data_IF_623275573932
#
_entry.id   IF_623275573932
#
_cell.length_a   1.000
_cell.length_b   1.000
_cell.length_c   1.000
_cell.angle_alpha   90.00
_cell.angle_beta   90.00
_cell.angle_gamma   90.00
#
_symmetry.space_group_name_H-M   'P 1'
#
loop_
_entity.id
_entity.type
_entity.pdbx_description
1 polymer ?
#
# COMPACT_ATOMS: atom_id res chain seq x y z
N UNK A 1 17.45 33.93 47.27
CA UNK A 1 15.99 33.81 47.05
C UNK A 1 15.82 34.20 45.17
N UNK A 2 16.62 35.18 45.15
CA UNK A 2 16.23 35.15 43.68
C UNK A 2 16.68 34.27 42.63
N UNK A 3 18.43 33.64 42.68
CA UNK A 3 18.78 31.79 42.20
C UNK A 3 17.86 31.44 42.55
N UNK A 4 17.36 30.73 43.31
CA UNK A 4 16.13 29.67 43.25
C UNK A 4 14.95 29.50 42.37
N UNK A 5 14.68 31.17 42.08
CA UNK A 5 13.03 31.52 41.18
C UNK A 5 14.02 31.38 40.23
N UNK A 6 14.78 31.12 39.29
CA UNK A 6 15.05 30.88 37.89
C UNK A 6 15.53 29.46 37.67
N UNK A 7 15.82 28.87 38.90
CA UNK A 7 15.99 27.69 38.88
C UNK A 7 14.46 26.62 38.94
N UNK A 8 13.71 27.66 39.46
CA UNK A 8 12.10 26.73 39.38
C UNK A 8 11.55 27.36 37.69
N UNK A 9 11.84 28.44 37.35
CA UNK A 9 11.51 28.89 35.74
C UNK A 9 12.01 27.88 34.89
N UNK A 10 13.14 27.97 35.08
CA UNK A 10 14.07 26.86 34.04
C UNK A 10 13.43 25.65 33.88
N UNK A 11 12.75 25.15 34.94
CA UNK A 11 12.13 23.36 35.76
C UNK A 11 10.83 23.70 34.84
N UNK A 12 10.02 24.70 34.56
CA UNK A 12 9.12 24.65 34.47
C UNK A 12 8.75 24.82 32.86
N UNK A 13 10.13 25.08 32.12
CA UNK A 13 10.40 24.95 30.51
C UNK A 13 10.65 23.34 30.23
N UNK A 14 10.77 22.44 30.92
CA UNK A 14 11.02 21.53 30.48
C UNK A 14 10.19 20.52 30.23
N UNK A 15 8.84 20.56 31.06
CA UNK A 15 7.70 20.19 31.07
C UNK A 15 6.82 20.24 29.63
N UNK A 16 6.93 21.29 29.11
CA UNK A 16 5.80 21.58 27.97
C UNK A 16 6.43 21.22 26.73
N UNK A 17 6.83 20.20 26.27
CA UNK A 17 7.56 19.01 25.46
C UNK A 17 6.47 17.89 24.93
N UNK A 18 5.43 18.04 25.20
CA UNK A 18 4.50 17.08 24.85
C UNK A 18 4.00 17.23 23.63
N UNK A 19 4.72 16.56 22.69
CA UNK A 19 4.83 16.82 21.44
C UNK A 19 3.78 15.51 21.48
N UNK A 20 2.41 15.96 21.51
CA UNK A 20 1.05 15.07 20.72
C UNK A 20 1.83 14.09 19.27
N UNK A 21 1.96 13.14 19.57
CA UNK A 21 2.70 12.06 18.33
C UNK A 21 1.27 12.13 17.29
N UNK A 22 1.83 12.59 16.15
CA UNK A 22 0.58 12.53 15.15
C UNK A 22 0.65 11.11 14.48
N UNK A 23 -0.69 10.83 15.22
CA UNK A 23 -1.21 9.11 14.68
C UNK A 23 -1.67 8.84 13.38
N UNK A 24 -2.55 10.28 13.22
CA UNK A 24 -2.85 10.54 11.46
C UNK A 24 -2.11 10.21 10.31
N UNK A 25 -2.79 9.45 9.66
CA UNK A 25 -1.94 9.10 8.31
C UNK A 25 -2.90 10.47 7.53
N UNK A 26 -2.09 10.86 6.30
CA UNK A 26 -3.03 12.04 5.82
C UNK A 26 -2.29 11.96 4.28
N UNK A 27 -3.04 11.58 3.34
CA UNK A 27 -3.14 11.75 1.77
C UNK A 27 -3.67 12.92 1.24
N UNK A 28 -2.72 13.59 0.32
CA UNK A 28 -2.97 15.12 -0.45
C UNK A 28 -2.66 14.43 -1.75
N UNK A 29 -3.62 15.61 -2.89
CA UNK A 29 -3.21 14.72 -3.93
C UNK A 29 -3.74 16.19 -5.18
N UNK A 30 -3.10 16.34 -6.04
CA UNK A 30 -3.43 17.53 -7.45
C UNK A 30 -3.60 16.47 -8.38
N UNK A 31 -4.71 15.43 -8.71
CA UNK A 31 -4.08 14.80 -10.25
C UNK A 31 -5.47 15.16 -11.24
N UNK A 32 -4.27 15.84 -12.48
CA UNK A 32 -5.55 16.19 -13.82
C UNK A 32 -5.88 15.15 -14.70
N UNK A 33 -7.01 15.35 -14.85
CA UNK A 33 -8.05 14.52 -16.05
C UNK A 33 -8.66 13.46 -15.25
N UNK A 34 -9.00 13.97 -13.98
CA UNK A 34 -10.18 13.13 -13.29
C UNK A 34 -11.57 13.05 -14.02
N UNK A 35 -11.80 12.88 -14.25
CA UNK A 35 -13.63 12.79 -15.04
C UNK A 35 -14.45 12.97 -14.17
N UNK A 36 -14.68 12.65 -12.83
CA UNK A 36 -15.34 13.38 -11.82
C UNK A 36 -14.66 13.80 -10.98
N UNK A 37 -15.18 14.56 -10.00
CA UNK A 37 -15.33 15.19 -8.55
C UNK A 37 -15.05 14.31 -7.59
N UNK A 38 -14.96 13.40 -7.65
CA UNK A 38 -14.97 12.38 -6.56
C UNK A 38 -13.64 11.10 -7.44
N UNK A 39 -13.39 10.84 -5.79
CA UNK A 39 -12.34 9.61 -6.47
C UNK A 39 -12.88 8.29 -5.17
N UNK A 40 -12.34 7.16 -5.37
CA UNK A 40 -12.99 6.29 -4.40
C UNK A 40 -12.07 6.02 -3.79
N UNK A 41 -11.74 5.23 -2.86
CA UNK A 41 -10.82 4.72 -1.54
C UNK A 41 -11.10 3.11 -1.40
N UNK A 42 -10.73 2.20 -1.46
CA UNK A 42 -11.20 0.97 -2.03
C UNK A 42 -9.99 -0.01 -0.51
N UNK A 43 -10.70 -0.18 0.20
CA UNK A 43 -10.27 -1.20 1.21
C UNK A 43 -10.57 -2.81 1.06
N UNK A 44 -9.78 -3.47 0.92
CA UNK A 44 -10.09 -4.96 0.38
C UNK A 44 -10.20 -5.83 1.68
N UNK A 45 -9.31 -5.43 2.73
CA UNK A 45 -9.18 -6.22 3.72
C UNK A 45 -9.08 -5.47 5.24
N UNK A 46 -9.16 -5.44 6.29
CA UNK A 46 -9.53 -7.08 6.20
C UNK A 46 -11.40 -7.17 6.32
N UNK A 47 -12.06 -6.16 5.87
CA UNK A 47 -13.24 -6.04 5.59
C UNK A 47 -13.11 -5.01 4.11
N UNK A 48 -13.72 -5.81 3.10
CA UNK A 48 -14.27 -4.85 1.84
C UNK A 48 -14.73 -3.31 2.43
N UNK A 49 -14.37 -2.39 1.88
CA UNK A 49 -14.84 -0.83 2.81
C UNK A 49 -14.46 -0.09 1.08
N UNK A 50 -15.80 0.59 1.07
CA UNK A 50 -15.49 1.89 0.07
C UNK A 50 -15.83 3.17 0.92
N UNK A 51 -14.92 3.87 0.30
CA UNK A 51 -15.03 5.09 0.95
C UNK A 51 -14.78 6.90 -0.20
N UNK A 52 -15.58 7.37 0.21
CA UNK A 52 -15.27 8.91 -0.92
C UNK A 52 -14.16 9.97 -0.91
N UNK A 53 -13.74 10.34 -1.47
CA UNK A 53 -12.97 11.53 -1.84
C UNK A 53 -13.54 12.58 -2.37
N UNK A 54 -14.04 13.83 -1.73
CA UNK A 54 -14.41 14.99 -2.62
C UNK A 54 -12.88 15.40 -3.33
N UNK A 55 -13.21 15.68 -4.73
CA UNK A 55 -11.82 16.89 -5.47
C UNK A 55 -12.38 17.88 -5.81
N UNK A 56 -11.99 19.35 -5.50
CA UNK A 56 -11.48 20.39 -6.01
C UNK A 56 -10.77 20.63 -6.95
N UNK A 57 -11.11 20.88 -8.34
CA UNK A 57 -10.06 21.20 -9.54
C UNK A 57 -8.68 20.02 -9.19
N UNK A 58 -9.39 19.02 -9.08
CA UNK A 58 -8.34 17.84 -9.32
C UNK A 58 -7.44 17.95 -7.79
N UNK A 59 -7.84 18.47 -6.50
CA UNK A 59 -7.40 18.73 -5.44
C UNK A 59 -7.72 18.00 -4.43
N UNK A 60 -7.38 17.03 -3.77
CA UNK A 60 -8.19 16.20 -2.76
C UNK A 60 -7.34 15.76 -1.33
N UNK A 61 -7.84 16.11 -0.17
CA UNK A 61 -7.39 15.07 0.93
C UNK A 61 -8.26 14.38 1.59
N UNK A 62 -7.30 13.45 2.25
CA UNK A 62 -8.07 12.13 3.03
C UNK A 62 -7.31 12.09 4.42
N UNK A 63 -7.83 11.53 4.79
CA UNK A 63 -7.03 11.55 6.61
C UNK A 63 -7.82 10.04 7.20
N UNK A 64 -6.62 9.09 7.83
CA UNK A 64 -7.07 7.88 8.49
C UNK A 64 -6.30 7.77 9.52
N UNK A 65 -6.75 7.22 10.80
CA UNK A 65 -6.31 6.43 11.97
C UNK A 65 -5.98 5.18 11.38
N UNK A 66 -4.74 4.51 11.39
CA UNK A 66 -4.32 3.42 11.12
C UNK A 66 -3.48 2.67 12.27
N UNK A 67 -4.04 1.72 12.66
CA UNK A 67 -3.65 0.43 13.54
C UNK A 67 -2.27 0.34 13.13
N UNK A 68 -2.25 -0.09 12.22
CA UNK A 68 -0.88 -0.73 11.54
C UNK A 68 -1.02 0.26 10.22
N UNK A 69 0.05 -0.56 9.43
CA UNK A 69 0.51 0.00 7.82
C UNK A 69 -0.56 -0.61 7.12
N UNK A 70 -1.71 0.36 6.32
CA UNK A 70 -3.23 -0.62 5.66
C UNK A 70 -2.51 -0.14 4.34
N UNK A 71 -3.26 -0.65 3.49
CA UNK A 71 -2.96 -0.59 2.02
C UNK A 71 -4.36 -0.31 1.85
N UNK A 72 -4.35 0.72 0.89
CA UNK A 72 -5.95 0.91 0.12
C UNK A 72 -5.72 1.56 -0.90
N UNK A 73 -6.28 1.30 -2.00
CA UNK A 73 -6.26 1.69 -3.23
C UNK A 73 -7.41 3.32 -3.46
N UNK A 74 -6.69 4.03 -4.65
CA UNK A 74 -7.65 4.85 -4.92
C UNK A 74 -7.56 4.73 -6.49
N UNK A 75 -9.26 4.91 -6.79
CA UNK A 75 -9.79 4.21 -7.97
C UNK A 75 -9.78 5.64 -8.91
N UNK A 76 -9.34 6.08 -9.93
CA UNK A 76 -9.24 6.86 -11.05
C UNK A 76 -10.03 6.58 -11.93
N UNK A 77 -10.40 5.61 -12.67
CA UNK A 77 -11.01 4.98 -13.53
C UNK A 77 -11.68 3.16 -12.71
N UNK A 78 -12.40 3.24 -13.62
CA UNK A 78 -11.96 1.23 -13.90
C UNK A 78 -11.09 -0.02 -14.26
N UNK A 79 -10.32 0.60 -14.55
CA UNK A 79 -9.00 0.17 -14.78
C UNK A 79 -7.71 0.76 -14.63
N UNK A 80 -7.82 1.77 -13.40
CA UNK A 80 -6.69 2.01 -12.90
C UNK A 80 -6.67 2.51 -11.75
N UNK A 81 -5.98 1.69 -11.25
CA UNK A 81 -5.95 2.22 -8.76
C UNK A 81 -4.80 2.54 -8.77
N UNK A 82 -4.31 3.45 -7.59
CA UNK A 82 -2.54 3.82 -7.24
C UNK A 82 -3.00 2.60 -6.05
N UNK A 83 -2.10 1.89 -5.13
CA UNK A 83 -1.64 1.47 -4.31
C UNK A 83 -1.50 3.02 -3.37
N UNK A 84 -1.85 2.89 -1.72
CA UNK A 84 -1.35 4.08 -1.12
C UNK A 84 -1.09 3.20 0.34
N UNK A 85 -0.25 3.25 1.13
CA UNK A 85 0.19 2.43 2.56
C UNK A 85 -0.29 3.85 3.05
N UNK A 86 -0.95 3.62 3.94
CA UNK A 86 -0.99 4.67 5.31
C UNK A 86 -0.35 4.16 6.15
N UNK A 87 0.50 4.83 6.81
CA UNK A 87 1.12 4.22 8.39
C UNK A 87 1.02 5.61 9.46
N UNK A 88 1.24 5.37 10.60
CA UNK A 88 0.73 6.12 11.50
C UNK A 88 1.79 7.77 11.27
N UNK A 89 1.07 8.82 11.52
CA UNK A 89 1.86 10.12 11.16
C UNK A 89 2.58 10.69 9.88
N UNK A 90 2.66 9.44 9.06
CA UNK A 90 2.72 9.77 7.49
C UNK A 90 2.19 10.51 6.60
N UNK A 91 2.56 12.09 6.13
CA UNK A 91 1.83 12.22 5.14
C UNK A 91 2.31 11.84 3.14
N UNK A 92 1.35 11.66 2.65
CA UNK A 92 1.74 11.33 1.44
C UNK A 92 1.37 12.48 0.22
N UNK A 93 2.00 12.58 -0.81
CA UNK A 93 1.68 13.89 -1.49
C UNK A 93 1.68 12.68 -3.28
N UNK A 94 0.36 12.85 -3.66
CA UNK A 94 0.42 12.16 -5.06
C UNK A 94 -0.42 13.52 -5.99
N UNK A 95 0.96 13.84 -7.53
CA UNK A 95 0.76 14.69 -8.39
C UNK A 95 1.20 13.93 -9.47
N UNK A 96 0.82 14.38 -10.68
CA UNK A 96 0.45 14.43 -11.52
C UNK A 96 -0.89 14.33 -12.70
N UNK A 97 -1.31 13.43 -13.08
CA UNK A 97 -2.57 12.81 -14.09
C UNK A 97 -2.72 11.86 -13.64
N UNK A 98 -3.92 10.95 -14.05
CA UNK A 98 -4.48 9.70 -13.87
C UNK A 98 -3.61 8.61 -14.34
N UNK A 99 -2.74 9.04 -15.76
CA UNK A 99 -2.30 8.01 -16.08
C UNK A 99 -0.37 8.16 -15.81
N UNK A 100 0.16 9.13 -15.18
CA UNK A 100 1.69 9.65 -15.35
C UNK A 100 1.77 10.17 -13.76
N UNK A 101 1.67 10.00 -12.75
CA UNK A 101 1.06 10.14 -11.48
C UNK A 101 3.20 9.79 -10.57
N UNK A 102 3.02 10.57 -9.59
CA UNK A 102 4.25 10.67 -8.57
C UNK A 102 3.79 10.65 -7.45
N UNK A 103 4.36 9.39 -6.59
CA UNK A 103 3.77 9.23 -5.21
C UNK A 103 4.97 9.87 -3.88
N UNK A 104 4.94 10.58 -3.56
CA UNK A 104 5.99 11.57 -2.64
C UNK A 104 5.55 11.13 -1.25
N UNK A 105 6.22 10.30 -0.64
CA UNK A 105 6.44 10.10 0.47
C UNK A 105 7.76 8.71 1.44
N UNK A 106 7.34 8.70 2.31
CA UNK A 106 8.46 7.15 2.98
C UNK A 106 7.87 6.05 3.23
N UNK A 107 9.13 5.13 3.21
CA UNK A 107 8.98 3.83 3.60
C UNK A 107 8.18 2.95 2.37
N UNK A 108 7.11 2.45 2.57
CA UNK A 108 6.13 1.22 1.42
C UNK A 108 6.30 2.60 0.42
N UNK A 109 5.23 3.58 0.43
CA UNK A 109 4.76 4.53 -0.51
C UNK A 109 6.24 5.33 -1.52
N UNK A 110 7.29 5.45 -0.69
CA UNK A 110 8.56 5.85 -1.66
C UNK A 110 9.22 4.46 -2.34
N UNK A 111 8.90 3.19 -1.71
CA UNK A 111 9.44 2.21 -2.44
C UNK A 111 8.81 1.89 -3.54
N UNK A 112 6.97 1.82 -3.83
CA UNK A 112 5.89 2.03 -4.55
C UNK A 112 6.67 2.92 -5.74
N UNK A 113 6.73 4.21 -5.65
CA UNK A 113 6.93 5.07 -6.40
C UNK A 113 7.91 4.14 -7.17
N UNK A 114 9.72 4.18 -6.21
CA UNK A 114 10.78 3.61 -7.63
C UNK A 114 9.82 2.47 -8.16
N UNK A 115 9.05 1.59 -7.52
CA UNK A 115 8.74 0.32 -8.39
C UNK A 115 7.80 0.72 -9.95
N UNK A 116 7.12 1.95 -9.61
CA UNK A 116 5.90 2.49 -10.66
C UNK A 116 7.08 2.87 -11.82
N UNK A 117 8.24 3.50 -11.45
CA UNK A 117 8.85 4.11 -12.24
C UNK A 117 9.91 2.78 -12.88
N UNK A 118 10.34 1.82 -12.50
CA UNK A 118 11.01 0.84 -12.41
C UNK A 118 10.24 0.24 -13.70
N UNK A 119 9.02 -0.33 -13.31
CA UNK A 119 7.64 -0.97 -14.29
C UNK A 119 7.90 -0.42 -15.46
N UNK A 120 7.19 1.12 -15.68
CA UNK A 120 7.03 1.73 -16.88
C UNK A 120 8.23 1.88 -17.52
N UNK A 121 9.61 1.79 -17.34
CA UNK A 121 10.46 1.56 -18.19
C UNK A 121 10.58 -0.04 -18.76
N UNK A 122 10.42 -1.38 -17.91
CA UNK A 122 10.16 -2.05 -18.54
C UNK A 122 9.73 -2.69 -19.43
N UNK A 123 10.00 -3.31 -20.54
CA UNK A 123 9.71 -3.88 -21.87
C UNK A 123 8.61 -5.18 -21.48
N UNK A 124 6.84 -4.76 -21.82
CA UNK A 124 6.21 -5.51 -21.33
C UNK A 124 6.18 -6.92 -20.68
N UNK A 125 7.27 -7.30 -22.01
CA UNK A 125 7.51 -9.33 -22.13
C UNK A 125 8.50 -9.58 -20.82
N UNK A 126 9.12 -8.74 -20.29
CA UNK A 126 9.89 -8.19 -19.10
C UNK A 126 9.60 -8.41 -17.81
N UNK A 127 7.87 -7.59 -17.80
CA UNK A 127 7.78 -7.47 -16.28
C UNK A 127 7.08 -8.27 -15.58
N UNK A 128 6.83 -9.76 -16.01
CA UNK A 128 6.61 -10.65 -14.74
C UNK A 128 8.18 -10.67 -13.97
N UNK A 129 9.14 -11.13 -15.19
CA UNK A 129 10.62 -11.21 -14.64
C UNK A 129 10.82 -10.28 -13.69
N UNK A 130 10.58 -8.82 -13.82
CA UNK A 130 10.73 -7.72 -12.76
C UNK A 130 9.73 -8.01 -11.81
N UNK A 131 8.71 -8.31 -11.66
CA UNK A 131 7.79 -8.34 -10.67
C UNK A 131 8.35 -9.81 -9.93
N UNK A 132 8.66 -10.68 -10.16
CA UNK A 132 9.22 -11.97 -9.30
C UNK A 132 10.33 -11.27 -8.42
N UNK A 133 11.41 -10.65 -9.44
CA UNK A 133 12.74 -9.99 -8.62
C UNK A 133 12.22 -9.35 -7.39
N UNK A 134 11.27 -8.23 -7.72
CA UNK A 134 10.95 -7.28 -6.83
C UNK A 134 10.48 -8.04 -5.35
N UNK A 135 9.37 -8.82 -5.45
CA UNK A 135 8.76 -9.74 -4.86
C UNK A 135 9.87 -10.36 -3.94
N UNK A 136 10.74 -10.96 -4.18
CA UNK A 136 11.84 -11.84 -3.77
C UNK A 136 13.03 -10.96 -2.89
N UNK A 137 13.23 -10.03 -3.48
CA UNK A 137 14.42 -8.66 -2.94
C UNK A 137 13.58 -7.86 -2.11
N UNK A 138 12.38 -8.03 -2.08
CA UNK A 138 11.36 -6.84 -1.00
C UNK A 138 10.90 -7.66 -0.39
N UNK A 139 10.94 -9.43 0.59
CA UNK A 139 10.48 -10.03 1.35
C UNK A 139 9.81 -9.93 2.31
N UNK A 140 9.94 -8.52 2.34
CA UNK A 140 9.54 -8.01 4.08
C UNK A 140 8.25 -6.64 3.86
N UNK A 141 8.41 -6.42 2.24
CA UNK A 141 7.65 -5.19 1.91
C UNK A 141 6.34 -5.30 2.17
N UNK A 142 5.38 -4.45 2.61
CA UNK A 142 4.17 -4.28 1.75
C UNK A 142 3.66 -4.14 0.34
N UNK A 143 4.22 -3.76 -0.39
CA UNK A 143 4.29 -3.11 -1.70
C UNK A 143 3.80 -4.73 -2.31
N UNK A 144 4.89 -5.63 -1.57
CA UNK A 144 4.68 -6.76 -2.22
C UNK A 144 3.00 -7.33 -2.27
N UNK A 145 1.93 -7.19 -1.41
CA UNK A 145 0.88 -7.23 -1.31
C UNK A 145 -0.09 -6.68 -2.96
N UNK A 146 0.63 -5.56 -3.11
CA UNK A 146 0.03 -5.06 -4.11
C UNK A 146 0.61 -5.82 -5.55
N UNK A 147 1.40 -6.20 -5.20
CA UNK A 147 2.85 -6.33 -6.44
C UNK A 147 1.43 -8.12 -6.98
N UNK A 148 1.32 -8.84 -5.33
CA UNK A 148 0.87 -10.61 -5.47
C UNK A 148 -0.44 -9.92 -6.41
N UNK A 149 -1.04 -9.05 -5.76
CA UNK A 149 -2.67 -8.92 -5.90
C UNK A 149 -2.56 -8.67 -7.77
N UNK A 150 -2.19 -7.45 -8.24
CA UNK A 150 -2.46 -7.27 -9.28
C UNK A 150 -1.79 -8.33 -10.63
N UNK A 151 -0.14 -8.86 -10.32
CA UNK A 151 0.06 -9.28 -11.33
C UNK A 151 -0.01 -11.19 -11.05
N UNK A 152 -0.33 -11.59 -10.15
CA UNK A 152 -0.60 -13.13 -10.01
C UNK A 152 -2.26 -13.59 -9.45
N UNK A 153 -2.77 -12.79 -8.71
CA UNK A 153 -3.84 -12.80 -8.26
C UNK A 153 -5.14 -12.97 -9.28
N UNK A 154 -5.14 -11.71 -9.46
CA UNK A 154 -6.15 -10.83 -10.24
C UNK A 154 -5.51 -11.18 -12.21
N UNK A 155 -5.71 -12.59 -12.31
CA UNK A 155 -5.29 -12.81 -13.37
C UNK A 155 -6.35 -14.09 -14.03
N UNK A 156 -6.28 -13.68 -15.74
CA UNK A 156 -7.48 -14.88 -16.40
C UNK A 156 -7.02 -16.10 -15.63
N UNK A 157 -5.72 -16.67 -15.86
CA UNK A 157 -5.71 -17.94 -15.47
C UNK A 157 -4.22 -17.79 -14.71
N UNK A 158 -4.41 -17.65 -12.86
CA UNK A 158 -3.54 -17.72 -12.53
C UNK A 158 -2.60 -18.96 -11.99
N UNK A 159 -1.35 -19.05 -12.25
CA UNK A 159 -0.30 -20.01 -11.37
C UNK A 159 -0.38 -20.08 -10.10
N UNK A 160 -1.63 -20.74 -9.54
CA UNK A 160 -1.14 -20.98 -8.00
C UNK A 160 -0.41 -21.65 -7.28
N UNK A 161 0.86 -22.63 -7.97
CA UNK A 161 1.79 -23.44 -7.96
C UNK A 161 2.94 -22.22 -7.92
N UNK A 162 3.03 -21.21 -8.90
CA UNK A 162 4.09 -20.12 -8.51
C UNK A 162 3.73 -18.75 -7.71
N UNK A 163 2.62 -18.88 -7.66
CA UNK A 163 2.20 -18.27 -6.52
C UNK A 163 2.37 -18.00 -4.94
N UNK A 164 2.23 -19.69 -5.05
CA UNK A 164 2.16 -20.03 -3.12
C UNK A 164 3.93 -20.03 -3.05
N UNK A 165 4.93 -20.63 -4.19
CA UNK A 165 6.43 -20.05 -4.00
C UNK A 165 6.63 -18.74 -3.49
N UNK A 166 5.90 -17.82 -3.90
CA UNK A 166 6.36 -16.19 -3.77
C UNK A 166 5.67 -15.76 -2.62
N UNK A 167 4.56 -16.61 -2.07
CA UNK A 167 3.78 -16.25 -0.93
C UNK A 167 5.23 -17.03 0.29
N UNK A 168 5.46 -18.00 0.14
CA UNK A 168 6.44 -18.90 0.79
C UNK A 168 7.69 -18.20 1.41
N UNK A 169 8.18 -17.10 0.30
CA UNK A 169 9.15 -16.16 0.41
C UNK A 169 9.08 -15.39 1.26
N UNK A 170 8.05 -15.31 1.42
CA UNK A 170 7.89 -13.66 2.35
C UNK A 170 8.05 -13.54 3.59
N UNK A 171 7.96 -13.21 4.18
CA UNK A 171 8.58 -13.28 5.81
C UNK A 171 8.60 -11.41 6.98
N UNK A 172 8.48 -11.44 7.91
CA UNK A 172 8.35 -10.39 9.15
C UNK A 172 6.70 -9.83 8.86
N UNK A 173 6.46 -9.31 9.55
CA UNK A 173 4.86 -8.42 9.96
C UNK A 173 4.11 -8.47 8.31
N UNK A 174 4.59 -8.83 7.21
CA UNK A 174 3.48 -8.69 5.92
C UNK A 174 2.74 -10.28 5.96
N UNK A 175 3.69 -11.03 6.15
CA UNK A 175 2.58 -12.43 6.84
C UNK A 175 1.45 -12.51 7.79
N UNK A 176 1.47 -11.59 8.95
CA UNK A 176 0.52 -11.43 9.33
C UNK A 176 -0.63 -10.21 8.96
N UNK A 177 -0.82 -9.85 7.78
CA UNK A 177 -1.80 -9.04 7.18
C UNK A 177 -3.03 -9.88 7.15
N UNK A 178 -4.40 -9.46 7.55
CA UNK A 178 -5.17 -10.34 6.92
C UNK A 178 -5.62 -10.25 5.32
N UNK A 179 -4.31 -9.47 4.25
CA UNK A 179 -4.58 -9.85 2.75
C UNK A 179 -3.95 -11.27 2.85
N UNK A 180 -2.66 -11.63 3.63
CA UNK A 180 -1.95 -12.58 3.51
C UNK A 180 -2.73 -13.94 4.18
N UNK A 181 -3.22 -13.97 5.53
CA UNK A 181 -3.74 -14.63 6.15
C UNK A 181 -5.20 -15.38 5.01
N UNK A 182 -5.62 -14.46 4.28
CA UNK A 182 -7.08 -15.10 3.54
C UNK A 182 -5.96 -15.72 2.28
N UNK A 183 -4.71 -14.71 1.78
CA UNK A 183 -4.43 -15.58 0.35
C UNK A 183 -3.90 -17.02 0.68
N UNK A 184 -3.10 -17.12 1.68
CA UNK A 184 -1.96 -18.41 1.65
C UNK A 184 -2.42 -19.79 1.40
N UNK A 185 -4.04 -19.53 2.35
CA UNK A 185 -4.87 -20.72 2.75
C UNK A 185 -5.60 -21.06 1.30
N UNK A 186 -6.22 -20.21 0.85
CA UNK A 186 -6.68 -20.09 -0.62
C UNK A 186 -5.65 -20.96 -1.51
N UNK A 187 -4.52 -20.59 -1.89
CA UNK A 187 -3.72 -20.50 -2.98
C UNK A 187 -3.27 -22.04 -2.57
N UNK A 188 -3.13 -22.36 -1.75
CA UNK A 188 -2.49 -23.87 -1.00
C UNK A 188 -3.45 -24.71 -1.59
N UNK A 189 -4.62 -24.60 -1.68
CA UNK A 189 -5.74 -25.58 -1.70
C UNK A 189 -6.36 -25.52 -3.10
N UNK A 190 -6.00 -24.29 -3.64
CA UNK A 190 -6.12 -24.08 -5.32
C UNK A 190 -4.86 -24.94 -5.95
N UNK A 191 -3.48 -24.56 -5.37
CA UNK A 191 -2.48 -25.37 -6.03
C UNK A 191 -2.41 -27.07 -5.63
N UNK A 192 -2.94 -27.56 -4.84
CA UNK A 192 -2.94 -28.88 -4.40
C UNK A 192 -3.84 -29.18 -5.55
N UNK A 193 -5.24 -28.21 -5.56
CA UNK A 193 -6.35 -29.36 -6.90
C UNK A 193 -6.10 -29.10 -8.14
N UNK A 194 -5.01 -28.09 -8.79
CA UNK A 194 -4.32 -28.28 -10.17
C UNK A 194 -3.19 -29.38 -9.97
N UNK A 195 -2.41 -29.72 -8.93
CA UNK A 195 -1.82 -30.98 -8.75
C UNK A 195 -1.96 -32.21 -8.98
N UNK A 196 -3.40 -32.62 -8.44
CA UNK A 196 -4.35 -33.67 -8.22
C UNK A 196 -4.37 -33.82 -10.10
N UNK A 197 -4.29 -35.55 -10.40
CA UNK A 197 -4.67 -36.06 -11.71
C UNK A 197 -5.65 -36.08 -11.79
N UNK A 198 -6.56 -35.27 -12.67
CA UNK A 198 -7.69 -35.37 -13.03
C UNK A 198 -8.07 -37.02 -13.45
N UNK A 199 -8.79 -37.68 -12.72
CA UNK A 199 -8.95 -38.92 -12.66
C UNK A 199 -10.36 -39.16 -13.88
N UNK A 200 -10.16 -39.04 -15.64
CA UNK A 200 -11.16 -39.25 -16.38
C UNK A 200 -11.56 -40.42 -16.08
N UNK A 201 -12.89 -40.52 -16.06
CA UNK A 201 -14.12 -41.51 -16.00
C UNK A 201 -14.33 -41.61 -17.24
#
# INVERSE_FOLDING_TARGET
>A
MRKTIYLLLFFFFLITSCSEEKTDFILKGQISGLSSDTLLVYYQVPEFKLDTIFCQEGKFEYSIRPDTITMFSLIFSSEESLPVFADKGQTVEIKGSTTDFEIQGKGENKLMNEIFSLLKATPEKNIRQVVDSLIQTNYQSFTNLYLLDKYYVNQEHPDYNHLKKLIESQSGIIKDTPYMMLLQPKTEDLANENSSPRVVN
#
